data_IF_362653408528
#
_entry.id   IF_362653408528
#
_cell.length_a   1.000
_cell.length_b   1.000
_cell.length_c   1.000
_cell.angle_alpha   90.00
_cell.angle_beta   90.00
_cell.angle_gamma   90.00
#
_symmetry.space_group_name_H-M   'P 1'
#
loop_
_entity.id
_entity.type
_entity.pdbx_description
1 polymer ?
#
# COMPACT_ATOMS: atom_id res chain seq x y z
N UNK A 1 7.18 16.03 -7.12
CA UNK A 1 7.77 15.86 -8.43
C UNK A 1 6.70 15.33 -9.13
N UNK A 2 6.43 13.86 -9.59
CA UNK A 2 5.39 12.85 -10.21
C UNK A 2 4.43 13.56 -10.44
N UNK A 3 3.78 13.68 -9.00
CA UNK A 3 2.26 14.10 -8.75
C UNK A 3 1.87 15.53 -9.04
N UNK A 4 3.16 16.55 -8.68
CA UNK A 4 3.52 17.84 -9.64
C UNK A 4 3.10 18.19 -10.67
N UNK A 5 3.71 17.21 -11.58
CA UNK A 5 3.56 17.40 -12.78
C UNK A 5 1.98 17.01 -13.67
N UNK A 6 1.77 15.95 -12.69
CA UNK A 6 0.63 14.84 -12.86
C UNK A 6 -0.54 16.48 -12.87
N UNK A 7 -0.42 17.18 -11.71
CA UNK A 7 -1.36 18.09 -11.44
C UNK A 7 -1.12 19.57 -12.41
N UNK A 8 -0.02 19.64 -12.46
CA UNK A 8 0.06 20.77 -13.42
C UNK A 8 -0.26 20.89 -15.32
N UNK A 9 -0.53 19.49 -15.27
CA UNK A 9 -0.98 18.63 -16.60
C UNK A 9 -2.37 19.07 -16.40
N UNK A 10 -3.25 18.90 -15.39
CA UNK A 10 -4.59 18.92 -15.11
C UNK A 10 -5.17 17.45 -15.19
N UNK A 11 -3.99 16.60 -14.91
CA UNK A 11 -4.86 15.39 -14.41
C UNK A 11 -6.06 15.15 -13.49
N UNK A 12 -6.99 14.55 -13.75
CA UNK A 12 -7.92 14.47 -12.67
C UNK A 12 -8.13 12.66 -12.37
N UNK A 13 -8.66 12.73 -10.99
CA UNK A 13 -8.75 10.92 -10.79
C UNK A 13 -9.41 10.04 -11.41
N UNK A 14 -10.94 10.53 -12.30
CA UNK A 14 -11.57 10.01 -13.82
C UNK A 14 -10.48 9.81 -14.55
N UNK A 15 -9.67 10.33 -14.86
CA UNK A 15 -8.53 10.41 -16.16
C UNK A 15 -7.61 9.05 -15.68
N UNK A 16 -7.54 9.20 -14.32
CA UNK A 16 -6.43 8.28 -13.63
C UNK A 16 -7.22 6.51 -13.76
N UNK A 17 -8.39 6.45 -13.06
CA UNK A 17 -9.17 5.36 -13.21
C UNK A 17 -9.55 5.07 -14.61
N UNK A 18 -9.27 5.93 -15.43
CA UNK A 18 -9.48 5.55 -16.88
C UNK A 18 -8.34 4.73 -17.79
N UNK A 19 -7.19 5.58 -16.80
CA UNK A 19 -5.78 4.94 -17.34
C UNK A 19 -5.89 3.47 -16.51
N UNK A 20 -6.20 2.95 -15.52
CA UNK A 20 -6.27 1.65 -14.64
C UNK A 20 -7.48 0.61 -15.65
N UNK A 21 -8.29 1.43 -15.79
CA UNK A 21 -9.43 0.53 -16.49
C UNK A 21 -8.82 0.21 -18.11
N UNK A 22 -8.00 0.69 -18.99
CA UNK A 22 -7.19 0.44 -20.05
C UNK A 22 -6.34 -0.31 -19.82
N UNK A 23 -5.45 -0.36 -18.80
CA UNK A 23 -4.38 -1.16 -18.16
C UNK A 23 -4.76 -2.52 -18.25
N UNK A 24 -6.05 -2.90 -17.33
CA UNK A 24 -7.19 -3.95 -16.79
C UNK A 24 -7.50 -4.53 -18.56
N UNK A 25 -7.92 -3.82 -19.50
CA UNK A 25 -8.50 -4.64 -20.54
C UNK A 25 -7.18 -4.76 -21.51
N UNK A 26 -6.16 -4.57 -21.60
CA UNK A 26 -5.17 -5.16 -21.59
C UNK A 26 -4.36 -6.08 -21.13
N UNK A 27 -4.46 -6.25 -19.90
CA UNK A 27 -3.79 -7.17 -18.93
C UNK A 27 -4.51 -7.91 -18.23
N UNK A 28 -5.73 -8.81 -18.18
CA UNK A 28 -6.60 -9.36 -17.35
C UNK A 28 -5.88 -9.74 -15.95
N UNK A 29 -5.11 -10.36 -15.92
CA UNK A 29 -4.41 -10.99 -15.08
C UNK A 29 -3.15 -10.31 -14.08
N UNK A 30 -2.75 -8.99 -14.47
CA UNK A 30 -2.05 -8.05 -13.42
C UNK A 30 -2.76 -7.18 -12.64
N UNK A 31 -1.74 -8.04 -11.11
CA UNK A 31 -2.44 -7.00 -10.47
C UNK A 31 -2.06 -5.95 -10.26
N UNK A 32 -3.03 -5.09 -9.97
CA UNK A 32 -3.08 -3.47 -10.04
C UNK A 32 -3.51 -2.42 -8.78
N UNK A 33 -2.80 -2.23 -7.72
CA UNK A 33 -2.65 -1.27 -6.82
C UNK A 33 -2.74 0.14 -6.75
N UNK A 34 -3.45 0.56 -6.12
CA UNK A 34 -3.15 2.30 -6.36
C UNK A 34 -2.78 2.43 -5.06
N UNK A 35 -1.37 3.68 -5.08
CA UNK A 35 -1.28 4.13 -3.70
C UNK A 35 -1.49 5.93 -4.06
N UNK A 36 -2.43 6.08 -2.96
CA UNK A 36 -3.91 7.65 -3.40
C UNK A 36 -3.63 8.27 -1.76
N UNK A 37 -3.18 9.00 -1.96
CA UNK A 37 -4.13 10.24 -0.55
C UNK A 37 -5.35 9.81 -0.05
N UNK A 38 -5.64 9.47 0.89
CA UNK A 38 -7.01 9.77 1.92
C UNK A 38 -7.61 11.04 1.35
N UNK A 39 -7.25 12.17 1.43
CA UNK A 39 -8.39 13.11 0.91
C UNK A 39 -8.88 12.85 -0.20
N UNK A 40 -8.31 12.00 -1.12
CA UNK A 40 -8.99 11.79 -2.50
C UNK A 40 -10.27 11.17 -2.21
N UNK A 41 -9.84 10.01 -1.37
CA UNK A 41 -11.30 9.32 -1.36
C UNK A 41 -11.95 9.94 -0.63
N UNK A 42 -12.05 11.04 0.53
CA UNK A 42 -12.73 11.58 1.15
C UNK A 42 -13.78 12.38 0.14
N UNK A 43 -12.57 13.18 -0.79
CA UNK A 43 -13.29 14.47 -1.81
C UNK A 43 -14.70 13.78 -2.48
N UNK A 44 -14.14 12.80 -2.56
CA UNK A 44 -15.14 11.97 -4.12
C UNK A 44 -16.15 11.19 -3.19
N UNK A 45 -16.36 11.00 -1.57
CA UNK A 45 -17.10 10.18 -1.19
C UNK A 45 -16.43 8.65 -0.63
N UNK A 46 -16.35 8.20 0.71
CA UNK A 46 -15.67 6.80 0.69
C UNK A 46 -16.41 5.66 -0.54
N UNK A 47 -17.50 5.21 -0.49
CA UNK A 47 -18.15 4.30 -1.14
C UNK A 47 -18.34 4.71 -2.08
N UNK A 48 -18.49 5.62 -2.88
CA UNK A 48 -18.27 5.89 -4.40
C UNK A 48 -16.73 5.86 -5.09
N UNK A 49 -15.70 6.76 -4.15
CA UNK A 49 -14.55 6.13 -4.22
C UNK A 49 -14.27 4.59 -4.79
N UNK A 50 -14.66 3.50 -3.31
CA UNK A 50 -13.75 2.15 -3.76
C UNK A 50 -15.04 1.83 -5.03
N UNK A 51 -15.77 2.06 -5.05
CA UNK A 51 -16.90 1.39 -6.30
C UNK A 51 -16.08 2.23 -7.61
N UNK A 52 -15.66 3.08 -7.85
CA UNK A 52 -15.25 3.59 -8.77
C UNK A 52 -13.83 2.75 -9.28
N UNK A 53 -13.08 2.65 -8.32
CA UNK A 53 -11.70 1.84 -8.18
C UNK A 53 -12.30 0.25 -8.49
N UNK A 54 -12.75 -0.01 -8.07
CA UNK A 54 -13.32 -1.08 -8.18
C UNK A 54 -13.94 -1.63 -9.44
N UNK A 55 -14.78 -0.76 -10.11
CA UNK A 55 -14.91 -0.65 -11.65
C UNK A 55 -14.27 -0.71 -12.34
N UNK A 56 -13.11 0.19 -11.83
CA UNK A 56 -11.75 0.71 -13.12
C UNK A 56 -11.04 -0.80 -13.13
N UNK A 57 -11.18 -1.59 -12.79
CA UNK A 57 -10.58 -2.92 -12.11
C UNK A 57 -9.26 -2.88 -11.67
N UNK A 58 -9.01 -2.16 -10.31
CA UNK A 58 -7.88 -2.22 -9.90
C UNK A 58 -8.06 -2.82 -8.30
N UNK A 59 -7.57 -3.87 -7.63
CA UNK A 59 -7.36 -4.90 -6.71
C UNK A 59 -7.02 -4.72 -5.73
N UNK A 60 -6.70 -3.25 -5.19
CA UNK A 60 -6.34 -2.96 -3.89
C UNK A 60 -5.98 -1.45 -3.95
N UNK A 61 -6.25 -0.85 -2.74
CA UNK A 61 -5.97 0.42 -2.10
C UNK A 61 -4.68 0.99 -1.17
N UNK A 62 -3.98 1.50 -1.18
CA UNK A 62 -3.25 1.87 -0.25
C UNK A 62 -3.29 3.90 -0.03
N UNK A 63 -3.75 4.06 1.11
CA UNK A 63 -3.55 5.36 1.89
C UNK A 63 -3.05 5.70 2.81
N UNK A 64 -1.44 6.19 2.25
CA UNK A 64 -0.29 6.32 3.10
C UNK A 64 -0.60 7.34 4.38
N UNK A 65 -1.49 8.12 4.61
CA UNK A 65 -1.89 9.15 4.53
C UNK A 65 -3.10 9.06 6.19
N UNK A 66 -3.32 7.63 6.16
CA UNK A 66 -4.57 6.99 6.72
C UNK A 66 -4.04 6.38 8.11
N UNK A 67 -4.06 6.26 9.22
CA UNK A 67 -3.37 5.55 10.15
C UNK A 67 -4.69 4.38 10.19
N UNK A 68 -3.55 3.41 10.47
CA UNK A 68 -4.69 2.49 10.95
C UNK A 68 -5.35 1.95 12.22
N UNK A 69 -5.49 3.23 13.30
CA UNK A 69 -6.55 3.48 14.27
C UNK A 69 -7.73 4.05 13.52
N UNK A 70 -7.70 4.46 12.58
CA UNK A 70 -8.58 5.34 11.87
C UNK A 70 -9.46 4.38 10.55
N UNK A 71 -8.84 3.26 10.54
CA UNK A 71 -8.62 2.62 9.39
C UNK A 71 -10.03 2.12 9.28
N UNK A 72 -10.96 1.35 9.97
CA UNK A 72 -12.08 1.12 10.14
C UNK A 72 -13.23 1.54 8.59
N UNK A 73 -13.22 2.41 8.98
CA UNK A 73 -14.52 2.64 7.86
C UNK A 73 -14.15 2.74 6.59
N UNK A 74 -12.80 2.96 6.08
CA UNK A 74 -12.01 2.13 5.34
C UNK A 74 -12.14 1.09 4.55
N UNK A 75 -11.69 0.00 5.49
CA UNK A 75 -11.52 -1.21 5.19
C UNK A 75 -12.97 -1.47 4.96
N UNK A 76 -14.10 -0.95 5.63
CA UNK A 76 -15.14 -1.60 5.32
C UNK A 76 -15.96 -1.20 4.18
N UNK A 77 -15.46 0.29 3.27
CA UNK A 77 -16.32 0.52 1.95
C UNK A 77 -15.16 -0.34 1.07
N UNK A 78 -13.77 -0.44 1.21
CA UNK A 78 -12.92 -1.22 0.61
C UNK A 78 -13.32 -2.79 0.52
N UNK A 79 -14.00 -3.79 1.26
CA UNK A 79 -14.93 -4.70 1.32
C UNK A 79 -16.19 -5.39 0.72
N UNK A 80 -16.46 -3.86 1.11
CA UNK A 80 -18.04 -3.83 0.21
C UNK A 80 -17.95 -3.70 -1.36
N UNK A 81 -16.81 -2.99 -1.65
CA UNK A 81 -16.38 -2.86 -3.55
C UNK A 81 -15.75 -3.95 -3.42
N UNK A 82 -15.44 -5.06 -3.07
CA UNK A 82 -14.29 -5.74 -3.37
C UNK A 82 -13.15 -5.45 -3.56
N UNK A 83 -12.83 -4.78 -3.06
CA UNK A 83 -11.18 -4.30 -2.98
C UNK A 83 -10.18 -4.62 -1.75
N UNK A 84 -9.28 -4.49 -1.95
CA UNK A 84 -8.23 -4.98 -1.17
C UNK A 84 -7.53 -3.45 -0.04
N UNK A 85 -7.87 -3.43 0.86
CA UNK A 85 -7.35 -1.93 1.70
C UNK A 85 -6.01 -2.21 2.26
N UNK A 86 -5.03 -1.95 1.64
CA UNK A 86 -3.75 -1.92 2.09
C UNK A 86 -3.34 -0.72 2.95
N UNK A 87 -3.05 -1.91 4.08
CA UNK A 87 -1.98 -0.19 5.33
C UNK A 87 -0.85 -0.61 5.72
N UNK A 88 -0.18 0.52 6.26
CA UNK A 88 1.36 0.49 6.58
C UNK A 88 1.83 -0.07 7.96
N UNK A 89 2.39 -1.09 7.53
CA UNK A 89 3.25 -1.12 9.24
C UNK A 89 4.52 -0.37 9.32
N UNK A 90 4.88 0.43 10.47
CA UNK A 90 5.56 1.30 10.62
C UNK A 90 6.85 0.61 11.38
N UNK A 91 7.84 0.59 11.12
CA UNK A 91 9.00 -0.01 12.29
C UNK A 91 9.05 0.62 13.29
N UNK A 92 9.10 0.07 14.19
CA UNK A 92 9.47 0.53 15.92
C UNK A 92 8.01 -0.04 16.17
N UNK A 93 6.60 -0.19 15.25
CA UNK A 93 5.14 -0.22 15.94
C UNK A 93 5.17 -1.15 17.39
N UNK A 94 3.67 -0.17 17.96
CA UNK A 94 3.08 -1.22 18.76
C UNK A 94 2.44 -2.19 18.74
N UNK A 95 2.55 -3.26 19.24
CA UNK A 95 1.65 -4.67 19.04
C UNK A 95 0.48 -4.19 18.93
N UNK A 96 -0.36 -3.05 19.58
CA UNK A 96 -1.66 -2.68 18.94
C UNK A 96 -1.86 -2.34 17.85
N UNK A 97 -0.81 -1.42 17.10
CA UNK A 97 -0.64 -0.96 15.83
C UNK A 97 -0.31 -2.10 15.12
N UNK A 98 0.04 -3.14 14.76
CA UNK A 98 0.50 -4.06 14.63
C UNK A 98 -0.47 -5.05 14.28
N UNK A 99 -1.51 -5.58 15.63
CA UNK A 99 -2.87 -5.73 15.58
C UNK A 99 -3.62 -5.59 14.54
N UNK A 100 -3.77 -4.33 14.78
CA UNK A 100 -4.74 -3.40 14.10
C UNK A 100 -4.18 -3.47 12.72
N UNK A 101 -2.96 -2.82 12.55
CA UNK A 101 -2.87 -3.52 10.75
C UNK A 101 -3.11 -4.91 9.95
N UNK A 102 -2.97 -6.10 10.89
CA UNK A 102 -3.07 -6.98 10.53
C UNK A 102 -4.58 -7.61 10.82
N UNK A 103 -5.30 -7.01 11.61
CA UNK A 103 -7.08 -7.06 11.53
C UNK A 103 -8.03 -6.34 9.92
N UNK A 104 -7.11 -5.23 9.66
CA UNK A 104 -7.58 -4.50 8.73
C UNK A 104 -7.17 -4.30 7.26
N UNK A 105 -6.03 -5.26 7.32
CA UNK A 105 -5.13 -5.31 5.68
C UNK A 105 -6.16 -6.36 5.03
N UNK A 106 -6.31 -6.35 3.78
CA UNK A 106 -6.20 -7.38 3.16
C UNK A 106 -4.97 -7.46 1.93
N UNK A 107 -5.36 -8.67 0.84
CA UNK A 107 -4.35 -8.84 0.23
C UNK A 107 -2.85 -8.65 0.61
N UNK A 108 -2.09 -7.92 0.76
CA UNK A 108 -1.03 -7.71 1.41
C UNK A 108 -0.52 -6.78 2.56
N UNK A 109 0.14 -6.77 3.03
CA UNK A 109 0.44 -5.79 4.25
C UNK A 109 2.25 -4.82 3.82
N UNK A 110 1.77 -3.47 3.89
CA UNK A 110 3.16 -2.75 3.34
C UNK A 110 3.92 -2.51 4.72
N UNK A 111 5.13 -3.35 4.70
CA UNK A 111 5.81 -3.06 6.00
C UNK A 111 6.95 -2.07 5.27
N UNK A 112 7.10 -1.26 6.08
CA UNK A 112 8.15 -0.55 5.47
C UNK A 112 9.68 -0.03 7.26
N UNK A 113 10.79 -0.13 6.43
CA UNK A 113 12.56 -0.21 7.08
C UNK A 113 12.32 0.38 8.01
N UNK A 114 11.66 1.77 7.87
CA UNK A 114 11.87 3.56 7.95
C UNK A 114 11.12 4.62 8.06
N UNK A 115 11.03 5.58 8.71
CA UNK A 115 9.82 6.56 8.44
C UNK A 115 10.76 7.74 8.11
N UNK A 116 10.09 7.97 6.77
CA UNK A 116 10.81 9.17 5.89
C UNK A 116 10.22 9.45 4.16
N UNK A 117 11.08 10.72 3.73
CA UNK A 117 10.34 10.70 2.23
C UNK A 117 11.46 9.81 1.31
N UNK A 118 10.64 8.97 0.32
CA UNK A 118 11.20 8.42 -1.07
C UNK A 118 12.55 8.78 -0.98
N UNK A 119 13.97 7.95 -1.58
CA UNK A 119 15.27 8.67 -2.19
C UNK A 119 15.92 7.16 -2.28
N UNK A 120 16.80 7.17 -3.24
CA UNK A 120 17.61 6.31 -3.63
C UNK A 120 18.94 6.34 -2.65
N UNK A 121 18.84 7.53 -1.57
CA UNK A 121 20.23 7.89 -1.18
C UNK A 121 20.96 6.98 -0.32
N UNK A 122 19.66 5.99 0.34
CA UNK A 122 19.59 5.74 2.19
C UNK A 122 19.75 4.24 1.92
N UNK A 123 20.92 3.71 2.34
CA UNK A 123 20.89 2.13 2.42
C UNK A 123 19.23 1.43 3.01
N UNK A 124 18.86 0.79 2.66
CA UNK A 124 17.73 -0.16 3.26
C UNK A 124 18.51 -0.95 4.99
N UNK A 125 17.74 -0.87 5.68
CA UNK A 125 18.09 -1.23 7.07
C UNK A 125 16.69 -2.43 7.46
N UNK A 126 17.21 -3.50 7.20
CA UNK A 126 15.97 -4.50 7.84
C UNK A 126 16.34 -4.78 9.35
N UNK A 127 16.77 -3.72 10.11
CA UNK A 127 16.67 -3.70 11.50
C UNK A 127 15.62 -3.60 12.25
N UNK A 128 14.77 -4.68 13.13
CA UNK A 128 13.20 -4.73 13.79
C UNK A 128 12.20 -5.38 12.60
N UNK A 129 13.02 -5.42 10.93
CA UNK A 129 11.86 -6.09 10.15
C UNK A 129 11.50 -7.58 10.44
N UNK A 130 12.14 -8.66 10.87
CA UNK A 130 11.72 -9.62 11.49
C UNK A 130 11.00 -9.74 12.50
N UNK A 131 10.74 -8.83 14.05
CA UNK A 131 9.91 -8.61 14.56
C UNK A 131 8.69 -7.74 14.43
N UNK A 132 8.38 -6.72 13.56
CA UNK A 132 7.20 -6.66 12.66
C UNK A 132 6.76 -7.86 11.89
N UNK A 133 7.16 -8.38 11.31
CA UNK A 133 7.08 -9.89 10.58
C UNK A 133 6.17 -10.78 11.39
N UNK A 134 7.19 -10.73 12.61
CA UNK A 134 7.10 -12.22 13.28
C UNK A 134 5.76 -11.60 14.11
N UNK A 135 5.50 -10.42 14.51
CA UNK A 135 4.13 -10.19 15.08
C UNK A 135 3.08 -9.93 14.34
N UNK A 136 2.95 -9.72 13.19
CA UNK A 136 1.70 -9.68 12.07
C UNK A 136 1.37 -10.81 12.23
N UNK A 137 2.18 -11.99 11.84
CA UNK A 137 2.18 -13.54 11.56
C UNK A 137 1.44 -14.11 12.58
N UNK A 138 1.65 -13.71 14.05
CA UNK A 138 1.13 -14.14 15.34
C UNK A 138 -0.24 -13.20 15.52
N UNK A 139 -0.60 -12.35 14.72
CA UNK A 139 -1.84 -11.45 15.02
C UNK A 139 -2.81 -12.17 13.82
N UNK A 140 -2.33 -12.98 12.78
CA UNK A 140 -3.12 -13.40 11.65
C UNK A 140 -2.94 -12.87 10.29
N UNK A 141 -2.35 -11.72 10.31
CA UNK A 141 -2.04 -10.76 9.64
C UNK A 141 -1.96 -11.46 8.10
N UNK A 142 -2.30 -10.80 6.88
CA UNK A 142 -1.56 -11.10 5.67
C UNK A 142 -0.43 -10.76 5.23
N UNK A 143 0.61 -11.44 4.69
CA UNK A 143 1.68 -11.38 3.75
C UNK A 143 2.13 -10.12 4.08
N UNK A 144 3.42 -9.72 4.65
CA UNK A 144 4.29 -8.41 4.23
C UNK A 144 4.63 -8.28 3.00
N UNK A 145 4.91 -6.93 3.09
CA UNK A 145 5.78 -6.86 1.48
C UNK A 145 7.19 -5.35 1.95
N UNK A 146 8.00 -5.66 2.16
CA UNK A 146 9.01 -4.28 2.54
C UNK A 146 8.93 -3.79 1.41
N UNK A 147 8.54 -2.07 2.02
CA UNK A 147 8.69 -1.25 0.79
C UNK A 147 9.84 -0.02 1.25
N UNK A 148 10.18 1.05 0.78
CA UNK A 148 11.80 1.91 0.83
C UNK A 148 13.28 1.19 0.75
N UNK A 149 13.69 1.90 0.38
CA UNK A 149 14.70 2.01 0.13
C UNK A 149 15.15 -0.02 -0.88
N UNK A 150 14.28 0.28 -1.84
CA UNK A 150 14.72 -1.04 -2.17
C UNK A 150 15.12 -0.67 -3.70
N UNK A 151 16.40 -0.77 -3.65
CA UNK A 151 16.92 -0.44 -4.83
C UNK A 151 18.20 -1.49 -5.76
N UNK A 152 18.52 -2.65 -5.31
CA UNK A 152 18.99 -3.26 -5.34
C UNK A 152 18.61 -4.83 -5.39
N UNK A 153 18.92 -6.28 -6.12
CA UNK A 153 18.69 -7.31 -5.48
C UNK A 153 19.09 -7.84 -4.27
N UNK A 154 20.13 -7.42 -3.74
CA UNK A 154 20.39 -7.84 -2.45
C UNK A 154 19.39 -7.14 -1.67
N UNK A 155 18.71 -5.77 -1.58
CA UNK A 155 17.76 -5.25 -0.82
C UNK A 155 16.56 -6.80 -0.61
N UNK A 156 15.96 -6.76 -1.87
CA UNK A 156 15.27 -7.71 -2.28
C UNK A 156 15.00 -9.54 -1.42
N UNK A 157 16.68 -10.11 -1.93
CA UNK A 157 17.01 -11.04 -0.85
C UNK A 157 17.40 -10.82 0.54
N UNK A 158 17.26 -9.49 1.17
CA UNK A 158 17.32 -9.65 2.53
C UNK A 158 16.08 -9.12 2.95
N UNK A 159 15.17 -8.55 2.51
CA UNK A 159 13.55 -8.62 3.14
C UNK A 159 12.71 -10.07 2.77
N UNK A 160 13.08 -10.95 2.01
CA UNK A 160 12.15 -12.31 1.87
C UNK A 160 13.08 -13.27 3.27
N UNK A 161 14.86 -12.69 3.20
CA UNK A 161 15.52 -13.13 4.39
C UNK A 161 15.16 -13.02 5.66
N UNK A 162 14.44 -11.75 6.00
CA UNK A 162 13.79 -11.37 7.08
C UNK A 162 12.08 -11.93 7.34
N UNK A 163 11.76 -12.42 6.33
CA UNK A 163 10.68 -13.20 6.35
C UNK A 163 9.57 -12.51 6.13
N UNK A 164 9.95 -11.71 5.22
CA UNK A 164 8.63 -10.42 4.15
C UNK A 164 8.47 -11.78 2.96
N UNK A 165 6.96 -11.81 2.46
CA UNK A 165 6.93 -12.06 1.21
C UNK A 165 7.51 -11.44 -0.02
N UNK A 166 8.07 -10.47 0.21
CA UNK A 166 8.45 -10.06 -1.04
C UNK A 166 8.82 -8.47 -1.06
N UNK A 167 9.49 -7.75 -1.81
CA UNK A 167 9.56 -5.85 -1.86
C UNK A 167 9.22 -5.39 -2.88
N UNK A 168 8.73 -4.10 -2.94
CA UNK A 168 8.28 -2.81 -3.48
C UNK A 168 9.34 -2.37 -3.67
N UNK A 169 9.43 -1.97 -4.70
CA UNK A 169 10.80 -1.48 -5.59
C UNK A 169 10.10 0.10 -6.61
N UNK A 170 10.42 1.32 -6.00
CA UNK A 170 9.29 2.72 -6.90
C UNK A 170 10.55 3.37 -7.26
N UNK A 171 11.18 3.95 -7.00
CA UNK A 171 12.02 4.97 -7.06
C UNK A 171 13.81 4.72 -6.75
N UNK A 172 13.95 3.31 -7.84
CA UNK A 172 15.40 2.87 -8.17
C UNK A 172 15.57 2.95 -9.43
#
# INVERSE_FOLDING_TARGET
>A
AAHIRALDAGVTVDQALSLVARIRSTWPELPIGLLIYGNVAFARGMDRFYSDVAQAGADSVLLPDVPVREGAPFAAAAEAAGVDQIFIAPPHASEETLAGVAQHSRGYIYAVSRVGVTGAEWESSTDGLADVVANLKRFGGVPPLLGFGISTPTHVADAVAAGAAGAISGSA
#
